data_IF_157955874310
#
_entry.id   IF_157955874310
#
_cell.length_a   1.000
_cell.length_b   1.000
_cell.length_c   1.000
_cell.angle_alpha   90.00
_cell.angle_beta   90.00
_cell.angle_gamma   90.00
#
_symmetry.space_group_name_H-M   'P 1'
#
loop_
_entity.id
_entity.type
_entity.pdbx_description
1 polymer ?
#
# COMPACT_ATOMS: atom_id res chain seq x y z
N UNK A 1 12.92 38.42 -43.92
CA UNK A 1 11.76 37.63 -42.54
C UNK A 1 10.90 36.68 -42.56
N UNK A 2 10.73 36.20 -43.40
CA UNK A 2 9.82 34.80 -43.55
C UNK A 2 10.18 33.36 -43.58
N UNK A 3 11.28 33.65 -44.60
CA UNK A 3 11.98 32.32 -44.87
C UNK A 3 13.08 31.77 -43.25
N UNK A 4 13.39 33.11 -42.84
CA UNK A 4 14.31 32.66 -41.62
C UNK A 4 13.20 32.07 -40.33
N UNK A 5 12.20 32.22 -40.12
CA UNK A 5 10.76 31.35 -39.65
C UNK A 5 10.53 30.13 -39.54
N UNK A 6 10.61 30.23 -40.86
CA UNK A 6 10.18 28.51 -41.75
C UNK A 6 11.38 27.80 -41.12
N UNK A 7 12.60 27.96 -41.15
CA UNK A 7 13.65 27.09 -41.19
C UNK A 7 13.54 26.87 -39.63
N UNK A 8 13.11 27.71 -38.62
CA UNK A 8 13.19 27.70 -37.29
C UNK A 8 12.30 26.67 -36.50
N UNK A 9 10.93 27.03 -37.42
CA UNK A 9 9.98 26.04 -37.46
C UNK A 9 10.24 24.40 -37.36
N UNK A 10 10.77 24.10 -38.42
CA UNK A 10 11.79 22.77 -39.05
C UNK A 10 12.27 22.22 -37.66
N UNK A 11 13.46 23.12 -37.13
CA UNK A 11 13.95 22.60 -36.51
C UNK A 11 13.41 22.03 -35.52
N UNK A 12 12.76 23.09 -34.63
CA UNK A 12 11.97 22.85 -33.42
C UNK A 12 11.20 21.74 -33.31
N UNK A 13 10.49 20.97 -34.30
CA UNK A 13 9.66 20.12 -35.35
C UNK A 13 10.60 18.49 -35.48
N UNK A 14 11.47 18.98 -35.79
CA UNK A 14 12.84 17.68 -35.56
C UNK A 14 13.41 17.20 -34.33
N UNK A 15 13.33 18.32 -33.52
CA UNK A 15 13.70 18.35 -32.40
C UNK A 15 12.91 17.32 -31.41
N UNK A 16 11.62 17.21 -31.86
CA UNK A 16 10.41 16.30 -30.84
C UNK A 16 10.10 15.30 -31.47
N UNK A 17 10.67 14.78 -32.75
CA UNK A 17 10.67 13.55 -33.22
C UNK A 17 11.73 12.89 -32.72
N UNK A 18 13.26 13.16 -31.90
CA UNK A 18 14.03 12.29 -31.96
C UNK A 18 13.98 12.15 -29.96
N UNK A 19 12.67 12.45 -29.28
CA UNK A 19 12.54 12.04 -28.36
C UNK A 19 12.33 10.50 -28.43
N UNK A 20 13.14 9.95 -27.59
CA UNK A 20 13.01 8.55 -27.25
C UNK A 20 11.92 8.20 -26.49
N UNK A 21 10.89 7.43 -27.58
CA UNK A 21 9.93 6.86 -27.11
C UNK A 21 9.94 6.40 -25.58
N UNK A 22 8.93 7.41 -24.85
CA UNK A 22 8.76 6.34 -23.67
C UNK A 22 7.77 5.51 -23.53
N UNK A 23 8.39 4.11 -23.29
CA UNK A 23 7.95 3.29 -23.53
C UNK A 23 7.54 3.18 -22.35
N UNK A 24 5.68 3.28 -22.25
CA UNK A 24 5.07 2.91 -21.74
C UNK A 24 5.79 2.02 -20.36
N UNK A 25 6.54 2.12 -19.79
CA UNK A 25 6.74 1.70 -18.71
C UNK A 25 5.32 0.42 -18.16
N UNK A 26 5.12 -0.62 -18.53
CA UNK A 26 3.87 -1.23 -18.26
C UNK A 26 3.83 -1.24 -16.96
N UNK A 27 3.08 -0.40 -16.07
CA UNK A 27 2.50 -0.62 -15.19
C UNK A 27 2.27 -2.20 -14.34
N UNK A 28 3.68 -2.97 -13.92
CA UNK A 28 3.44 -3.81 -13.37
C UNK A 28 2.55 -4.00 -12.32
N UNK A 29 1.28 -4.46 -12.95
CA UNK A 29 0.21 -4.30 -11.54
C UNK A 29 0.57 -4.73 -10.47
N UNK A 30 0.44 -4.11 -9.52
CA UNK A 30 0.61 -4.25 -8.10
C UNK A 30 0.03 -5.24 -7.72
N UNK A 31 0.83 -6.71 -8.03
CA UNK A 31 -0.13 -8.27 -7.56
C UNK A 31 0.53 -7.91 -6.24
N UNK A 32 -0.44 -8.42 -5.43
CA UNK A 32 -0.31 -8.79 -3.63
C UNK A 32 0.71 -9.39 -3.59
N UNK A 33 1.81 -8.99 -3.03
CA UNK A 33 3.42 -9.46 -3.26
C UNK A 33 2.72 -10.61 -1.48
N UNK A 34 2.78 -11.86 -1.84
CA UNK A 34 2.37 -12.36 -0.45
C UNK A 34 3.97 -12.76 0.60
N UNK A 35 5.16 -12.72 -0.53
CA UNK A 35 6.23 -13.16 0.24
C UNK A 35 6.45 -12.30 1.93
N UNK A 36 5.62 -11.10 2.02
CA UNK A 36 5.81 -10.36 2.85
C UNK A 36 5.09 -10.67 3.89
N UNK A 37 4.10 -11.74 3.56
CA UNK A 37 3.13 -12.13 4.88
C UNK A 37 4.14 -13.01 6.14
N UNK A 38 3.39 -12.58 7.23
CA UNK A 38 3.64 -13.46 8.80
C UNK A 38 2.88 -14.65 8.60
N UNK A 39 1.88 -14.56 8.44
CA UNK A 39 0.99 -16.37 8.43
C UNK A 39 -0.01 -16.17 9.66
N UNK A 40 -0.25 -14.79 10.18
CA UNK A 40 -1.80 -14.46 10.99
C UNK A 40 -2.91 -14.86 9.68
N UNK A 41 -4.05 -15.72 10.26
CA UNK A 41 -5.48 -15.70 9.30
C UNK A 41 -6.43 -16.27 9.73
N UNK A 42 -6.30 -15.50 10.81
CA UNK A 42 -7.93 -15.47 12.05
C UNK A 42 -7.95 -14.11 11.54
N UNK A 43 -9.36 -14.00 11.79
CA UNK A 43 -10.28 -12.63 11.57
C UNK A 43 -10.08 -12.07 12.84
N UNK A 44 -10.14 -10.63 12.25
CA UNK A 44 -10.12 -9.75 13.66
C UNK A 44 -10.97 -9.86 14.36
N UNK A 45 -10.98 -9.24 15.81
CA UNK A 45 -12.37 -9.22 16.72
C UNK A 45 -13.47 -8.38 16.07
N UNK A 46 -14.62 -8.79 16.62
CA UNK A 46 -15.88 -7.30 15.68
C UNK A 46 -15.89 -6.21 16.59
N UNK A 47 -15.93 -5.28 15.83
CA UNK A 47 -15.63 -4.18 16.13
C UNK A 47 -16.78 -3.41 17.12
N UNK A 48 -18.08 -4.36 16.89
CA UNK A 48 -18.99 -3.85 17.63
C UNK A 48 -18.81 -4.58 19.29
N UNK A 49 -17.77 -5.01 19.72
CA UNK A 49 -17.58 -5.74 20.74
C UNK A 49 -16.88 -4.41 21.90
N UNK A 50 -16.44 -3.29 21.15
CA UNK A 50 -16.21 -2.31 22.00
C UNK A 50 -16.49 -1.05 22.27
N UNK A 51 -16.69 -0.74 23.11
CA UNK A 51 -17.02 1.16 23.47
C UNK A 51 -16.55 2.08 22.86
N UNK A 52 -15.25 2.56 23.00
CA UNK A 52 -15.05 3.52 22.30
C UNK A 52 -15.10 3.19 20.80
N UNK A 53 -15.43 4.66 20.48
CA UNK A 53 -15.83 4.84 18.70
C UNK A 53 -14.39 4.36 17.99
N UNK A 54 -12.92 5.20 18.30
CA UNK A 54 -11.95 4.76 17.86
C UNK A 54 -11.36 3.44 17.58
N UNK A 55 -11.50 3.01 18.80
CA UNK A 55 -11.24 1.45 18.82
C UNK A 55 -12.37 0.86 17.28
N UNK A 56 -13.67 0.66 17.25
CA UNK A 56 -14.13 0.12 16.31
C UNK A 56 -13.66 0.78 14.89
N UNK A 57 -13.60 1.97 14.97
CA UNK A 57 -12.60 2.33 13.27
C UNK A 57 -11.67 1.67 12.98
N UNK A 58 -10.40 1.29 14.30
CA UNK A 58 -9.49 0.45 13.86
C UNK A 58 -9.97 -0.85 13.65
N UNK A 59 -10.71 -1.67 14.35
CA UNK A 59 -10.64 -2.90 14.05
C UNK A 59 -11.45 -2.66 12.67
N UNK A 60 -12.64 -2.13 12.42
CA UNK A 60 -13.06 -2.22 10.65
C UNK A 60 -12.27 -2.07 9.95
N UNK A 61 -11.11 -0.91 10.06
CA UNK A 61 -9.95 -0.66 9.24
C UNK A 61 -9.08 -2.09 9.11
N UNK A 62 -8.83 -2.42 10.09
CA UNK A 62 -8.03 -3.45 10.00
C UNK A 62 -8.30 -5.38 9.22
N UNK A 63 -10.27 -5.18 9.46
CA UNK A 63 -11.16 -6.22 9.05
C UNK A 63 -11.10 -5.83 7.40
N UNK A 64 -10.92 -4.48 7.03
CA UNK A 64 -11.02 -4.57 5.54
C UNK A 64 -9.61 -4.71 4.78
N UNK A 65 -8.89 -5.00 5.33
CA UNK A 65 -7.48 -5.18 4.42
C UNK A 65 -6.37 -5.70 5.63
N UNK A 66 -6.86 -7.08 6.01
CA UNK A 66 -6.22 -7.82 6.70
C UNK A 66 -5.00 -8.05 6.40
N UNK A 67 -4.50 -8.67 5.23
CA UNK A 67 -3.50 -9.20 4.36
C UNK A 67 -2.27 -7.97 4.35
N UNK A 68 -2.90 -6.34 4.52
CA UNK A 68 -1.71 -5.92 5.18
C UNK A 68 -1.07 -5.53 6.31
N UNK A 69 -2.15 -6.24 7.48
CA UNK A 69 -2.04 -5.94 8.57
C UNK A 69 -0.85 -7.15 8.33
N UNK A 70 -0.62 -8.71 8.22
CA UNK A 70 -0.24 -9.58 8.04
C UNK A 70 1.29 -9.53 7.22
N UNK A 71 1.58 -8.22 6.51
CA UNK A 71 2.58 -7.82 6.19
C UNK A 71 3.38 -7.11 6.95
N UNK A 72 3.21 -6.74 8.08
CA UNK A 72 3.37 -5.92 8.78
C UNK A 72 3.57 -6.03 9.92
N UNK A 73 5.39 -5.64 10.85
CA UNK A 73 5.35 -6.45 11.99
C UNK A 73 4.41 -5.05 12.88
N UNK A 74 4.20 -5.77 14.36
CA UNK A 74 3.59 -4.74 14.97
C UNK A 74 4.36 -3.86 15.87
N UNK A 75 4.38 -2.76 16.02
CA UNK A 75 4.80 -1.73 16.80
C UNK A 75 5.11 -2.21 18.41
N UNK A 76 4.22 -2.93 19.12
CA UNK A 76 4.23 -3.16 20.59
C UNK A 76 5.42 -3.81 20.29
N UNK A 77 6.05 -4.85 19.82
CA UNK A 77 7.16 -5.76 19.74
C UNK A 77 6.43 -6.66 20.78
N UNK A 78 5.36 -7.29 20.38
CA UNK A 78 4.32 -8.08 21.43
C UNK A 78 4.69 -9.76 20.94
N UNK A 79 5.35 -9.85 19.54
CA UNK A 79 5.73 -11.18 19.14
C UNK A 79 6.46 -12.45 20.21
N UNK A 80 7.24 -11.92 21.32
CA UNK A 80 7.87 -12.68 22.02
C UNK A 80 7.22 -12.66 23.41
N UNK A 81 5.96 -12.48 23.48
CA UNK A 81 5.38 -12.37 24.93
C UNK A 81 3.95 -12.70 24.45
N UNK A 82 3.18 -12.13 23.74
CA UNK A 82 2.08 -12.49 23.27
C UNK A 82 1.26 -13.93 22.14
N UNK A 83 2.83 -14.42 21.70
CA UNK A 83 2.94 -15.33 19.80
C UNK A 83 1.93 -14.91 18.86
N UNK A 84 2.39 -13.18 19.33
CA UNK A 84 1.87 -12.86 17.92
C UNK A 84 2.60 -12.65 16.47
N UNK A 85 2.11 -12.77 15.42
CA UNK A 85 3.09 -13.09 14.45
C UNK A 85 3.27 -11.76 13.59
N UNK A 86 1.78 -11.30 13.87
CA UNK A 86 2.04 -9.59 12.70
C UNK A 86 1.01 -8.85 13.09
N UNK A 87 1.24 -7.41 12.81
CA UNK A 87 -0.06 -6.18 13.31
C UNK A 87 -1.25 -6.96 13.15
N UNK A 88 -1.70 -7.85 12.52
CA UNK A 88 -2.57 -8.74 12.25
C UNK A 88 -3.02 -9.38 13.64
N UNK A 89 -2.32 -9.87 14.21
CA UNK A 89 -2.54 -11.00 15.59
C UNK A 89 -3.33 -9.69 16.55
N UNK A 90 -2.58 -8.58 16.49
CA UNK A 90 -2.61 -7.59 17.20
C UNK A 90 -4.55 -7.17 17.73
N UNK A 91 -4.77 -7.81 16.19
CA UNK A 91 -6.40 -6.81 15.89
C UNK A 91 -7.09 -8.62 15.99
N UNK A 92 -6.74 -9.81 15.93
CA UNK A 92 -7.37 -11.28 16.29
C UNK A 92 -7.96 -11.16 17.58
N UNK A 93 -7.28 -10.73 18.72
CA UNK A 93 -7.74 -10.09 20.19
C UNK A 93 -7.91 -8.75 20.49
N UNK A 94 -7.96 -8.23 22.09
CA UNK A 94 -8.47 -7.22 21.81
C UNK A 94 -7.12 -6.13 22.42
N UNK A 95 -5.54 -6.82 21.99
CA UNK A 95 -4.67 -6.21 21.84
C UNK A 95 -4.46 -4.70 21.83
N UNK A 96 -4.66 -4.00 20.42
CA UNK A 96 -4.55 -3.25 19.93
C UNK A 96 -5.69 -2.11 20.11
N UNK A 97 -6.68 -2.66 21.49
CA UNK A 97 -7.52 -1.66 22.30
C UNK A 97 -7.05 -0.62 22.90
N UNK A 98 -5.48 -1.12 23.62
CA UNK A 98 -4.91 -0.49 24.49
C UNK A 98 -4.73 -0.59 25.88
#
# INVERSE_FOLDING_TARGET
>A
MRITASIMVITVAGLFLAAPSFEAETQKTAQADESLRRGESQPTLDPATFGDLRVQQAYEAAKAVPWVLDSIYCFCQCEDFFNHKSLLSCYVDDHAAG
#
